data_IF_516755391433
#
_entry.id   IF_516755391433
#
_cell.length_a   1.000
_cell.length_b   1.000
_cell.length_c   1.000
_cell.angle_alpha   90.00
_cell.angle_beta   90.00
_cell.angle_gamma   90.00
#
_symmetry.space_group_name_H-M   'P 1'
#
loop_
_entity.id
_entity.type
_entity.pdbx_description
1 polymer ?
#
# COMPACT_ATOMS: atom_id res chain seq x y z
N UNK A 1 25.73 17.72 6.73
CA UNK A 1 23.94 17.35 6.66
C UNK A 1 23.56 16.83 8.28
N UNK A 2 22.92 17.91 8.83
CA UNK A 2 22.55 17.46 10.70
C UNK A 2 21.36 16.28 10.35
N UNK A 3 21.76 15.08 11.14
CA UNK A 3 20.34 13.76 10.87
C UNK A 3 19.35 14.08 12.09
N UNK A 4 18.54 14.91 11.65
CA UNK A 4 17.33 15.06 12.62
C UNK A 4 16.90 13.47 13.17
N UNK A 5 17.00 13.34 14.34
CA UNK A 5 17.06 12.18 14.92
C UNK A 5 15.47 12.11 15.38
N UNK A 6 14.62 12.58 15.85
CA UNK A 6 12.64 12.93 15.35
C UNK A 6 12.62 12.25 14.08
N UNK A 7 12.86 12.54 13.46
CA UNK A 7 12.42 12.54 12.29
C UNK A 7 13.19 10.76 11.86
N UNK A 8 13.92 10.66 12.14
CA UNK A 8 14.64 8.61 11.81
C UNK A 8 13.74 8.00 13.06
N UNK A 9 13.14 8.55 14.33
CA UNK A 9 12.54 7.96 15.19
C UNK A 9 10.95 7.78 14.63
N UNK A 10 10.42 8.60 13.92
CA UNK A 10 9.07 8.45 13.23
C UNK A 10 9.40 7.17 12.31
N UNK A 11 9.90 7.50 11.39
CA UNK A 11 10.24 6.32 10.48
C UNK A 11 10.47 4.82 10.87
N UNK A 12 11.50 4.76 11.64
CA UNK A 12 11.83 3.80 12.64
C UNK A 12 9.99 3.37 13.26
N UNK A 13 9.34 3.84 13.66
CA UNK A 13 8.43 3.58 14.17
C UNK A 13 7.17 2.97 13.28
N UNK A 14 7.36 4.27 12.20
CA UNK A 14 6.19 3.72 10.74
C UNK A 14 6.83 2.90 10.37
N UNK A 15 7.93 1.95 9.95
CA UNK A 15 8.46 0.66 9.34
C UNK A 15 8.13 -0.59 10.40
N UNK A 16 8.33 -0.11 11.74
CA UNK A 16 7.55 -1.65 12.47
C UNK A 16 6.20 -1.39 12.49
N UNK A 17 5.13 -0.59 12.80
CA UNK A 17 4.10 -0.52 12.53
C UNK A 17 3.37 -0.73 11.12
N UNK A 18 3.96 -0.47 9.76
CA UNK A 18 2.99 -1.00 9.04
C UNK A 18 4.06 -2.31 8.17
N UNK A 19 3.25 -3.45 7.72
CA UNK A 19 3.90 -4.79 7.77
C UNK A 19 4.27 -4.26 6.02
N UNK A 20 5.52 -4.59 5.78
CA UNK A 20 5.84 -4.90 4.29
C UNK A 20 4.62 -4.88 2.96
N UNK A 21 4.99 -4.49 1.83
CA UNK A 21 3.85 -4.86 0.50
C UNK A 21 4.09 -5.79 -0.22
N UNK A 22 3.43 -6.35 -0.09
CA UNK A 22 3.40 -7.84 -1.07
C UNK A 22 2.31 -8.01 -2.14
N UNK A 23 2.20 -7.64 -3.18
CA UNK A 23 1.16 -7.71 -4.09
C UNK A 23 0.19 -9.38 -4.65
N UNK A 24 1.39 -9.90 -4.15
CA UNK A 24 1.01 -11.37 -4.59
C UNK A 24 -0.41 -12.01 -3.19
N UNK A 25 0.01 -11.32 -1.94
CA UNK A 25 -0.62 -11.60 -1.07
C UNK A 25 -1.60 -10.36 -0.19
N UNK A 26 -1.40 -9.13 -1.04
CA UNK A 26 -2.31 -8.00 -0.32
C UNK A 26 -2.92 -7.02 -1.05
N UNK A 27 -3.99 -6.65 -1.10
CA UNK A 27 -4.65 -5.50 -2.25
C UNK A 27 -4.12 -4.14 -2.23
N UNK A 28 -3.05 -3.64 -2.93
CA UNK A 28 -2.19 -2.41 -2.46
C UNK A 28 -3.26 -1.52 -2.52
N UNK A 29 -4.13 -1.25 -2.86
CA UNK A 29 -5.20 -0.10 -2.73
C UNK A 29 -5.94 -0.15 -0.88
N UNK A 30 -5.78 -1.45 -0.16
CA UNK A 30 -6.06 -1.49 1.39
C UNK A 30 -4.79 -1.16 1.98
N UNK A 31 -3.75 -2.16 1.84
CA UNK A 31 -2.71 -1.61 2.13
C UNK A 31 -2.07 -0.48 2.33
N UNK A 32 -2.14 0.61 1.14
CA UNK A 32 -2.03 1.60 0.94
C UNK A 32 -2.61 2.63 1.72
N UNK A 33 -3.79 2.18 2.09
CA UNK A 33 -4.38 3.14 2.68
C UNK A 33 -4.19 3.19 4.41
N UNK A 34 -3.74 1.74 4.86
CA UNK A 34 -2.85 1.87 5.98
C UNK A 34 -1.66 2.34 6.57
N UNK A 35 -1.23 2.38 5.01
CA UNK A 35 0.32 2.90 4.75
C UNK A 35 0.40 4.66 5.16
N UNK A 36 -0.29 5.15 4.52
CA UNK A 36 -0.77 6.28 4.33
C UNK A 36 -1.45 7.15 5.30
N UNK A 37 -2.22 6.61 6.13
CA UNK A 37 -3.07 7.07 7.18
C UNK A 37 -1.82 7.43 8.48
N UNK A 38 -1.05 6.14 8.43
CA UNK A 38 -0.10 6.03 9.59
C UNK A 38 1.00 7.09 9.32
N UNK A 39 1.70 6.90 8.09
CA UNK A 39 2.35 8.26 7.39
C UNK A 39 1.80 9.54 7.71
N UNK A 40 0.82 10.15 7.32
CA UNK A 40 0.06 11.51 6.91
C UNK A 40 0.05 12.33 8.42
N UNK A 41 0.11 11.09 9.79
CA UNK A 41 0.26 11.45 10.98
C UNK A 41 1.86 11.96 11.26
N UNK A 42 2.80 11.59 10.64
CA UNK A 42 4.02 11.85 10.62
C UNK A 42 4.41 13.04 9.99
N UNK A 43 3.81 14.13 9.43
CA UNK A 43 4.17 15.30 8.77
C UNK A 43 5.67 15.13 7.51
N UNK A 44 5.52 14.01 7.19
CA UNK A 44 6.56 13.53 6.24
C UNK A 44 6.77 14.22 4.77
N UNK A 45 8.18 14.72 4.46
CA UNK A 45 8.69 15.83 3.35
C UNK A 45 8.62 14.41 2.97
N UNK A 46 8.47 14.73 0.84
CA UNK A 46 8.43 13.91 -0.35
C UNK A 46 9.35 12.73 -0.09
N UNK A 47 11.18 13.16 0.34
CA UNK A 47 11.82 12.53 0.21
C UNK A 47 11.79 11.20 1.31
N UNK A 48 11.61 11.96 2.22
CA UNK A 48 11.50 10.51 3.83
C UNK A 48 10.41 9.65 3.03
N UNK A 49 9.34 10.20 2.62
CA UNK A 49 7.96 9.72 2.37
C UNK A 49 8.43 8.33 0.88
N UNK A 50 9.20 8.93 -0.06
CA UNK A 50 9.73 8.02 -0.77
C UNK A 50 10.23 6.76 -0.17
N UNK A 51 11.43 7.64 0.18
CA UNK A 51 12.18 6.16 1.12
C UNK A 51 11.51 5.47 2.12
N UNK A 52 10.60 5.34 2.98
CA UNK A 52 10.08 4.88 3.69
C UNK A 52 9.35 4.07 3.25
N UNK A 53 8.07 4.61 2.22
CA UNK A 53 7.44 3.46 1.07
C UNK A 53 8.35 2.57 0.46
N UNK A 54 9.51 3.13 -0.18
CA UNK A 54 10.45 2.03 -0.74
C UNK A 54 11.01 1.24 0.32
N UNK A 55 11.19 1.47 1.84
CA UNK A 55 11.24 0.35 2.23
C UNK A 55 10.39 -0.81 2.83
N UNK A 56 9.04 -0.23 2.51
CA UNK A 56 7.79 -1.33 2.70
C UNK A 56 7.96 -2.41 1.84
N UNK A 57 8.77 -2.34 0.35
CA UNK A 57 8.77 -3.70 -0.77
C UNK A 57 9.71 -4.70 -0.55
N UNK A 58 9.46 -5.91 -0.73
CA UNK A 58 9.98 -7.03 -0.38
C UNK A 58 10.70 -7.57 -1.94
N UNK A 59 9.49 -7.53 -2.96
CA UNK A 59 9.82 -7.91 -4.20
C UNK A 59 10.84 -7.08 -4.68
N UNK A 60 12.42 -7.64 -5.43
CA UNK A 60 13.67 -7.27 -5.97
C UNK A 60 12.60 -6.56 -7.48
N UNK A 61 11.30 -6.66 -7.91
CA UNK A 61 10.75 -6.24 -9.06
C UNK A 61 9.87 -4.48 -8.59
N UNK A 62 9.53 -4.75 -7.67
CA UNK A 62 8.89 -3.86 -6.96
C UNK A 62 9.91 -2.60 -6.65
N UNK A 63 11.43 -3.02 -5.88
CA UNK A 63 12.10 -2.31 -5.32
C UNK A 63 12.28 -1.25 -7.11
N UNK A 64 12.84 -2.21 -8.05
CA UNK A 64 13.40 -1.86 -9.24
C UNK A 64 12.25 -0.56 -9.42
N UNK A 65 10.99 -1.18 -9.97
CA UNK A 65 10.22 -0.08 -10.60
C UNK A 65 9.83 0.93 -9.52
N UNK A 66 10.00 1.18 -8.49
CA UNK A 66 10.07 1.59 -7.51
C UNK A 66 11.36 3.20 -7.59
N UNK A 67 12.79 2.11 -7.65
CA UNK A 67 14.04 3.15 -8.27
C UNK A 67 14.24 3.79 -9.40
N UNK A 68 13.34 3.11 -10.89
CA UNK A 68 13.28 3.86 -11.82
C UNK A 68 12.00 5.27 -11.32
N UNK A 69 11.24 5.10 -10.75
CA UNK A 69 9.99 6.13 -10.31
C UNK A 69 10.12 7.21 -9.44
N UNK A 70 10.87 6.81 -8.48
CA UNK A 70 10.80 7.60 -7.30
C UNK A 70 12.10 8.90 -7.52
N UNK A 71 12.59 8.96 -8.57
CA UNK A 71 13.15 10.30 -9.05
C UNK A 71 12.53 11.31 -9.78
N UNK A 72 11.15 10.55 -10.44
CA UNK A 72 10.38 11.61 -11.25
C UNK A 72 9.44 12.30 -10.28
N UNK A 73 8.86 11.62 -9.38
CA UNK A 73 7.71 12.21 -7.79
C UNK A 73 9.03 13.68 -7.09
N UNK A 74 7.81 14.72 -7.26
CA UNK A 74 7.95 15.74 -6.53
C UNK A 74 7.17 16.11 -5.56
N UNK A 75 6.31 15.67 -5.65
CA UNK A 75 5.43 15.43 -4.48
C UNK A 75 4.77 14.14 -4.09
N UNK A 76 4.10 14.25 -2.41
CA UNK A 76 3.28 13.12 -2.07
C UNK A 76 2.21 12.76 -3.13
N UNK A 77 1.42 13.68 -3.67
CA UNK A 77 0.55 12.95 -4.23
C UNK A 77 0.85 12.59 -5.50
N UNK A 78 2.16 12.89 -6.63
CA UNK A 78 2.46 11.87 -7.26
C UNK A 78 3.03 10.61 -6.59
N UNK A 79 3.45 10.47 -5.61
CA UNK A 79 3.99 9.28 -5.48
C UNK A 79 2.70 8.20 -5.07
N UNK A 80 1.95 8.88 -4.26
CA UNK A 80 0.36 7.93 -4.21
C UNK A 80 0.10 7.56 -5.65
N UNK A 81 -0.25 8.50 -6.29
CA UNK A 81 -0.65 8.27 -7.84
C UNK A 81 0.34 7.28 -8.22
N UNK A 82 1.08 7.05 -8.18
CA UNK A 82 2.13 6.00 -9.18
C UNK A 82 1.57 4.61 -8.21
N UNK A 83 1.72 4.91 -7.02
CA UNK A 83 1.32 3.54 -6.24
C UNK A 83 0.47 2.68 -6.68
N UNK A 84 -0.89 3.48 -6.25
CA UNK A 84 -2.16 3.28 -6.63
C UNK A 84 -2.10 3.05 -8.44
N UNK A 85 -1.69 3.35 -9.07
CA UNK A 85 -1.70 3.33 -10.91
C UNK A 85 -0.89 1.97 -11.01
N UNK A 86 0.28 1.37 -10.65
CA UNK A 86 1.10 0.67 -10.62
C UNK A 86 -0.16 -0.83 -9.26
N UNK A 87 -0.37 -0.50 -8.38
CA UNK A 87 -0.69 -1.79 -7.33
C UNK A 87 -2.20 -1.51 -6.84
N UNK A 88 -2.78 -0.41 -6.90
CA UNK A 88 -4.33 0.11 -6.69
C UNK A 88 -5.20 -0.89 -7.37
N UNK A 89 -5.06 -1.11 -8.49
CA UNK A 89 -5.66 -2.39 -8.83
C UNK A 89 -6.04 -3.50 -8.69
N UNK A 90 -4.26 -3.99 -8.06
CA UNK A 90 -4.00 -5.53 -8.40
C UNK A 90 -3.42 -5.98 -7.21
N UNK A 91 -4.40 -6.83 -6.06
CA UNK A 91 -3.86 -7.55 -5.23
C UNK A 91 -5.23 -8.23 -4.77
N UNK A 92 -5.84 -9.09 -5.92
CA UNK A 92 -6.33 -10.80 -6.24
C UNK A 92 -6.56 -10.38 -7.95
N UNK A 93 -6.09 -11.05 -8.40
CA UNK A 93 -7.03 -11.80 -9.56
C UNK A 93 -8.16 -11.60 -9.41
N UNK A 94 -9.19 -10.97 -9.66
CA UNK A 94 -10.33 -11.37 -9.68
C UNK A 94 -10.92 -12.00 -10.74
N UNK A 95 -10.05 -13.94 -10.03
CA UNK A 95 -10.87 -14.86 -10.10
C UNK A 95 -12.04 -14.79 -9.70
N UNK A 96 -13.55 -14.60 -10.50
CA UNK A 96 -14.36 -15.00 -9.62
C UNK A 96 -14.88 -14.86 -8.65
N UNK A 97 -14.71 -14.23 -7.54
CA UNK A 97 -15.71 -14.20 -6.78
C UNK A 97 -16.70 -13.03 -6.91
N UNK A 98 -17.16 -13.38 -8.38
CA UNK A 98 -18.77 -13.03 -8.45
C UNK A 98 -19.62 -14.48 -7.85
N UNK A 99 -18.97 -14.30 -6.79
CA UNK A 99 -20.28 -15.17 -6.07
C UNK A 99 -21.81 -14.51 -6.55
N UNK A 100 -22.42 -15.12 -7.45
CA UNK A 100 -23.58 -14.53 -7.58
C UNK A 100 -24.69 -14.18 -6.44
N UNK A 101 -24.86 -12.79 -6.42
CA UNK A 101 -26.11 -12.55 -5.78
C UNK A 101 -27.22 -13.85 -5.88
N UNK A 102 -27.14 -14.05 -6.98
CA UNK A 102 -28.18 -14.84 -7.66
C UNK A 102 -28.29 -16.40 -7.07
N UNK A 103 -27.08 -16.89 -6.50
CA UNK A 103 -27.01 -18.20 -5.93
C UNK A 103 -27.69 -18.02 -4.42
N UNK A 104 -28.03 -17.03 -3.59
CA UNK A 104 -28.63 -17.01 -2.42
C UNK A 104 -29.79 -16.79 -2.87
N UNK A 105 -30.68 -17.81 -3.65
CA UNK A 105 -32.11 -18.61 -3.41
C UNK A 105 -32.16 -19.14 -2.16
N UNK A 106 -32.47 -18.35 -1.39
CA UNK A 106 -33.22 -18.29 -0.08
C UNK A 106 -34.59 -19.66 -0.39
N UNK A 107 -34.10 -20.95 -0.48
CA UNK A 107 -34.56 -22.24 0.56
C UNK A 107 -35.64 -21.81 1.05
N UNK A 108 -36.48 -20.87 1.22
CA UNK A 108 -37.76 -21.39 2.66
C UNK A 108 -38.46 -22.38 1.57
N UNK A 109 -37.80 -23.77 2.09
CA UNK A 109 -38.74 -24.90 2.09
C UNK A 109 -38.72 -25.74 3.68
N UNK A 110 -39.71 -25.12 3.90
CA UNK A 110 -40.24 -25.82 5.30
C UNK A 110 -39.52 -27.07 6.04
N UNK A 111 -39.84 -27.32 7.35
CA UNK A 111 -39.79 -28.48 8.61
C UNK A 111 -38.59 -28.68 8.87
N UNK A 112 -38.30 -28.26 10.35
CA UNK A 112 -39.15 -28.60 11.49
C UNK A 112 -39.38 -27.87 12.40
#
# INVERSE_FOLDING_TARGET
MVINVDKLKALAEVKRVVEVFNPKKKNGRTWFSQFHDKVKAGNLNVDKYKLLLGMHFVDTDLVQQWDEKRGTCSTVNEVDAWFLDAYGGGGMEEKHAVYTMADMKLSVADAF
#
